data_IF_216211889236
#
_entry.id   IF_216211889236
#
_cell.length_a   1.000
_cell.length_b   1.000
_cell.length_c   1.000
_cell.angle_alpha   90.00
_cell.angle_beta   90.00
_cell.angle_gamma   90.00
#
_symmetry.space_group_name_H-M   'P 1'
#
loop_
_entity.id
_entity.type
_entity.pdbx_description
1 polymer ?
#
# COMPACT_ATOMS: atom_id res chain seq x y z
N UNK A 1 10.11 12.25 -17.33
CA UNK A 1 9.00 13.10 -16.63
C UNK A 1 8.74 12.77 -15.08
N UNK A 2 9.03 12.80 -14.10
CA UNK A 2 9.16 13.04 -12.70
C UNK A 2 7.81 12.98 -12.26
N UNK A 3 7.31 11.73 -11.95
CA UNK A 3 6.37 12.03 -10.52
C UNK A 3 6.89 10.59 -9.22
N UNK A 4 6.49 11.33 -8.25
CA UNK A 4 6.84 10.38 -6.76
C UNK A 4 5.76 9.15 -7.16
N UNK A 5 5.60 8.43 -7.88
CA UNK A 5 4.31 7.69 -8.05
C UNK A 5 4.00 7.12 -6.57
N UNK A 6 3.11 8.03 -5.41
CA UNK A 6 3.05 7.15 -4.48
C UNK A 6 1.07 7.71 -4.63
N UNK A 7 0.63 6.32 -3.65
CA UNK A 7 -0.87 6.79 -3.65
C UNK A 7 -0.88 5.97 -2.43
N UNK A 8 -2.42 6.99 -2.19
CA UNK A 8 -2.82 7.28 -0.42
C UNK A 8 -4.17 6.37 -0.42
N UNK A 9 -4.52 5.47 0.35
CA UNK A 9 -5.70 5.05 0.50
C UNK A 9 -6.66 4.59 1.74
N UNK A 10 -7.59 4.84 2.04
CA UNK A 10 -8.41 4.88 3.09
C UNK A 10 -9.05 3.12 3.31
N UNK A 11 -9.40 2.18 4.57
CA UNK A 11 -10.13 1.55 4.09
C UNK A 11 -11.01 1.41 3.42
N UNK A 12 -11.63 0.16 2.74
CA UNK A 12 -12.22 -0.23 1.71
C UNK A 12 -12.02 0.30 0.08
N UNK A 13 -10.71 1.29 0.14
CA UNK A 13 -10.36 1.45 -1.08
C UNK A 13 -9.01 0.74 -1.88
N UNK A 14 -9.38 0.77 -3.22
CA UNK A 14 -7.90 0.54 -3.71
C UNK A 14 -7.93 1.30 -4.85
N UNK A 15 -6.30 1.58 -5.41
CA UNK A 15 -6.05 1.67 -6.50
C UNK A 15 -4.74 0.85 -7.13
N UNK A 16 -4.30 1.37 -8.41
CA UNK A 16 -2.54 1.18 -9.04
C UNK A 16 -1.58 1.75 -8.98
N UNK A 17 -0.72 1.14 -8.19
CA UNK A 17 0.61 1.66 -8.46
C UNK A 17 1.70 1.41 -9.84
N UNK A 18 1.45 2.13 -11.01
CA UNK A 18 1.59 1.48 -11.86
C UNK A 18 0.45 0.24 -12.86
N UNK A 19 1.35 -1.17 -12.74
CA UNK A 19 0.91 -2.10 -13.17
C UNK A 19 0.34 -2.99 -11.91
N UNK A 20 0.98 -2.71 -10.63
CA UNK A 20 0.75 -3.41 -8.93
C UNK A 20 -0.77 -2.60 -8.49
N UNK A 21 -1.72 -3.86 -7.86
CA UNK A 21 -3.22 -3.24 -7.30
C UNK A 21 -2.92 -3.25 -5.94
N UNK A 22 -3.12 -2.23 -5.72
CA UNK A 22 -2.76 -2.22 -4.13
C UNK A 22 -4.59 -1.49 -3.52
N UNK A 23 -4.16 -2.42 -2.30
CA UNK A 23 -6.16 -2.15 -1.72
C UNK A 23 -5.25 -2.22 -0.53
N UNK A 24 -6.36 -1.75 0.73
CA UNK A 24 -6.98 -1.64 1.91
C UNK A 24 -8.35 -2.35 2.35
N UNK A 25 -8.56 -3.43 2.69
CA UNK A 25 -9.53 -4.17 2.49
C UNK A 25 -10.77 -4.15 3.94
N UNK A 26 -9.62 -3.83 4.74
CA UNK A 26 -10.37 -3.27 6.49
C UNK A 26 -9.24 -2.58 7.30
N UNK A 27 -9.82 -2.14 7.88
CA UNK A 27 -8.36 -1.39 9.05
C UNK A 27 -7.35 -2.37 9.82
N UNK A 28 -6.19 -1.93 9.32
CA UNK A 28 -4.74 -2.95 9.38
C UNK A 28 -4.39 -4.15 8.53
N UNK A 29 -5.27 -3.77 7.32
CA UNK A 29 -5.29 -4.93 6.27
C UNK A 29 -5.02 -4.77 5.23
N UNK A 30 -3.82 -4.81 4.34
CA UNK A 30 -3.46 -4.88 3.28
C UNK A 30 -3.59 -5.57 2.32
N UNK A 31 -3.39 -5.67 0.73
CA UNK A 31 -2.89 -6.16 -0.70
C UNK A 31 -2.16 -5.76 -1.67
N UNK A 32 -0.85 -6.08 -1.96
CA UNK A 32 -0.47 -5.67 -3.16
C UNK A 32 0.14 -6.81 -3.73
N UNK A 33 -0.12 -6.85 -5.39
CA UNK A 33 0.12 -7.86 -6.33
C UNK A 33 -0.96 -8.78 -5.58
N UNK A 34 -1.65 -9.04 -5.22
CA UNK A 34 -2.03 -10.30 -4.72
C UNK A 34 -1.57 -11.25 -3.44
N UNK A 35 -0.62 -10.52 -2.58
CA UNK A 35 -0.06 -10.36 -1.36
C UNK A 35 -0.62 -9.77 -0.13
N UNK A 36 -1.42 -10.48 0.70
CA UNK A 36 -2.14 -9.83 1.62
C UNK A 36 -1.20 -9.82 2.56
N UNK A 37 -1.20 -8.98 3.74
CA UNK A 37 -1.07 -8.31 4.82
C UNK A 37 -1.54 -7.87 6.22
N UNK A 38 -1.29 -8.12 7.30
CA UNK A 38 -1.78 -6.84 8.75
C UNK A 38 -0.53 -5.58 8.33
N UNK A 39 -1.09 -4.79 8.36
CA UNK A 39 0.16 -3.69 9.25
C UNK A 39 -0.75 -2.76 10.31
N UNK A 40 0.39 -2.44 11.01
CA UNK A 40 -0.11 -1.63 12.32
C UNK A 40 0.12 -0.89 12.11
N UNK A 41 -0.32 0.31 12.84
CA UNK A 41 -0.65 1.63 13.18
C UNK A 41 1.25 2.46 13.28
N UNK A 42 1.81 2.81 12.02
CA UNK A 42 3.01 3.82 11.90
C UNK A 42 4.08 2.52 11.70
N UNK A 43 3.83 0.97 11.09
CA UNK A 43 4.50 0.35 10.65
C UNK A 43 4.57 0.50 9.34
N UNK A 44 5.50 0.32 8.89
CA UNK A 44 6.03 -0.06 6.69
C UNK A 44 6.44 -1.39 6.48
N UNK A 45 5.96 -1.95 5.89
CA UNK A 45 6.04 -3.18 5.01
C UNK A 45 6.98 -2.97 3.69
N UNK A 46 7.68 -3.43 2.95
CA UNK A 46 8.38 -3.95 2.41
C UNK A 46 7.42 -4.88 1.36
N UNK A 47 6.83 -5.31 -0.21
CA UNK A 47 6.64 -6.41 -0.54
C UNK A 47 7.82 -6.53 -2.11
N UNK A 48 8.50 -7.17 -1.11
CA UNK A 48 9.91 -7.28 -2.34
C UNK A 48 9.68 -7.99 -3.64
N UNK A 49 8.70 -9.33 -3.88
CA UNK A 49 8.02 -9.32 -5.33
C UNK A 49 7.47 -8.35 -6.30
N UNK A 50 7.23 -6.74 -5.30
CA UNK A 50 6.38 -6.00 -6.55
C UNK A 50 7.58 -4.97 -6.55
N UNK A 51 8.67 -4.61 -5.46
CA UNK A 51 9.89 -3.72 -5.37
C UNK A 51 8.32 -2.59 -4.56
N UNK A 52 7.34 -2.96 -3.92
CA UNK A 52 6.01 -1.75 -3.44
C UNK A 52 6.48 -1.61 -1.85
N UNK A 53 6.59 -0.36 -1.37
CA UNK A 53 6.24 -0.27 0.44
C UNK A 53 5.18 0.38 0.78
N UNK A 54 4.52 -0.17 1.61
CA UNK A 54 3.37 0.30 2.15
C UNK A 54 3.78 0.93 3.52
N UNK A 55 3.31 1.78 4.04
CA UNK A 55 3.38 2.46 5.78
C UNK A 55 1.78 3.14 5.84
N UNK A 56 1.33 2.98 7.31
CA UNK A 56 0.21 2.93 7.70
C UNK A 56 0.35 4.28 8.76
N UNK A 57 -0.57 5.34 8.53
CA UNK A 57 -0.60 6.28 9.65
C UNK A 57 -2.02 6.63 9.49
N UNK A 58 -2.53 6.12 10.89
CA UNK A 58 -3.87 6.17 11.31
C UNK A 58 -4.82 5.06 10.15
N UNK A 59 -5.64 5.80 10.04
CA UNK A 59 -6.26 5.18 8.98
C UNK A 59 -6.03 5.47 7.51
N UNK A 60 -4.85 5.93 7.50
CA UNK A 60 -4.13 6.14 5.74
C UNK A 60 -3.36 5.23 5.61
N UNK A 61 -3.11 4.35 4.55
CA UNK A 61 -2.07 3.71 3.59
C UNK A 61 -1.67 4.33 2.68
N UNK A 62 0.02 4.60 2.84
CA UNK A 62 0.21 5.00 1.60
C UNK A 62 1.23 3.52 0.78
N UNK A 63 1.01 3.70 0.01
CA UNK A 63 1.68 2.70 -0.60
C UNK A 63 2.53 3.39 -2.03
N UNK A 64 4.19 3.21 -2.13
CA UNK A 64 4.94 4.20 -2.99
C UNK A 64 5.84 3.04 -3.41
N UNK A 65 7.08 3.12 -4.87
CA UNK A 65 8.03 2.34 -5.12
C UNK A 65 8.72 2.41 -3.61
N UNK A 66 9.65 1.18 -3.68
CA UNK A 66 10.25 1.24 -2.60
C UNK A 66 11.85 1.37 -3.02
#
# INVERSE_FOLDING_TARGET
MSSDESITLAPREHDKLGIFHCGVTREGFIAVAGEPRNIDDGEEIIFERSGIKAARKGSEYIFSRA
#
